data_IF_031764392047
#
_entry.id   IF_031764392047
#
_cell.length_a   1.000
_cell.length_b   1.000
_cell.length_c   1.000
_cell.angle_alpha   90.00
_cell.angle_beta   90.00
_cell.angle_gamma   90.00
#
_symmetry.space_group_name_H-M   'P 1'
#
loop_
_entity.id
_entity.type
_entity.pdbx_description
1 polymer ?
#
# COMPACT_ATOMS: atom_id res chain seq x y z
N UNK A 1 -25.43 54.15 42.98
CA UNK A 1 -23.39 53.60 43.14
C UNK A 1 -23.75 52.03 43.26
N UNK A 2 -25.05 51.45 44.32
CA UNK A 2 -24.57 50.22 44.32
C UNK A 2 -25.03 49.42 43.32
N UNK A 3 -25.87 49.31 42.48
CA UNK A 3 -26.27 48.85 41.36
C UNK A 3 -25.55 48.14 39.97
N UNK A 4 -24.31 49.66 39.63
CA UNK A 4 -23.41 49.69 39.10
C UNK A 4 -22.34 48.57 39.70
N UNK A 5 -21.70 48.13 40.80
CA UNK A 5 -20.77 47.44 41.24
C UNK A 5 -21.27 45.98 41.11
N UNK A 6 -22.69 46.04 41.39
CA UNK A 6 -23.07 44.23 41.15
C UNK A 6 -22.80 43.91 40.13
N UNK A 7 -23.53 44.75 38.84
CA UNK A 7 -23.21 44.11 37.00
C UNK A 7 -21.88 44.21 37.17
N UNK A 8 -20.61 44.92 37.59
CA UNK A 8 -19.56 44.33 37.31
C UNK A 8 -18.91 43.05 38.34
N UNK A 9 -19.56 42.90 39.48
CA UNK A 9 -19.51 41.40 40.25
C UNK A 9 -19.55 40.49 39.43
N UNK A 10 -21.08 40.91 38.52
CA UNK A 10 -21.72 39.84 38.14
C UNK A 10 -20.66 39.37 36.47
N UNK A 11 -20.59 40.19 35.95
CA UNK A 11 -19.39 40.55 34.90
C UNK A 11 -17.80 39.60 35.06
N UNK A 12 -17.52 40.30 35.77
CA UNK A 12 -16.22 39.58 36.67
C UNK A 12 -16.41 37.80 37.00
N UNK A 13 -17.71 37.38 37.44
CA UNK A 13 -18.11 36.19 37.61
C UNK A 13 -18.23 35.12 36.28
N UNK A 14 -18.54 35.92 35.83
CA UNK A 14 -19.34 34.86 34.22
C UNK A 14 -17.82 35.47 33.31
N UNK A 15 -16.28 35.82 33.33
CA UNK A 15 -15.80 36.15 32.59
C UNK A 15 -14.85 34.81 33.27
N UNK A 16 -14.72 34.87 34.67
CA UNK A 16 -13.57 33.43 35.12
C UNK A 16 -14.65 32.36 35.03
N UNK A 17 -15.74 32.42 34.74
CA UNK A 17 -16.51 30.89 34.20
C UNK A 17 -15.79 30.36 32.85
N UNK A 18 -15.59 31.64 32.06
CA UNK A 18 -14.97 30.94 30.56
C UNK A 18 -13.59 30.51 31.16
N UNK A 19 -12.66 30.56 31.62
CA UNK A 19 -11.75 29.96 31.95
C UNK A 19 -11.58 28.67 32.57
N UNK A 20 -12.66 28.10 33.15
CA UNK A 20 -13.06 26.79 33.53
C UNK A 20 -13.74 26.13 32.41
N UNK A 21 -13.90 26.34 31.28
CA UNK A 21 -14.29 25.45 30.41
C UNK A 21 -13.64 24.63 29.66
N UNK A 22 -13.34 23.42 30.14
CA UNK A 22 -13.59 22.42 29.64
C UNK A 22 -11.53 22.23 29.23
N UNK A 23 -11.27 21.10 29.71
CA UNK A 23 -9.91 20.37 28.98
C UNK A 23 -10.84 19.64 28.41
N UNK A 24 -11.15 20.11 26.89
CA UNK A 24 -11.65 19.57 26.00
C UNK A 24 -10.80 18.83 25.46
N UNK A 25 -9.34 18.67 25.38
CA UNK A 25 -8.18 17.58 24.54
C UNK A 25 -8.58 16.26 25.66
N UNK A 26 -9.04 16.91 27.07
CA UNK A 26 -9.34 15.60 28.06
C UNK A 26 -10.68 14.54 27.80
N UNK A 27 -11.82 15.35 27.41
CA UNK A 27 -12.75 14.70 27.52
C UNK A 27 -13.11 14.36 26.26
N UNK A 28 -12.37 14.82 24.95
CA UNK A 28 -12.22 14.77 23.77
C UNK A 28 -11.21 13.29 22.88
N UNK A 29 -10.21 13.07 24.54
CA UNK A 29 -9.62 11.62 23.86
C UNK A 29 -10.18 10.27 24.63
N UNK A 30 -10.27 9.26 23.20
CA UNK A 30 -11.09 8.00 23.61
C UNK A 30 -10.12 7.29 24.30
N UNK A 31 -10.33 7.16 25.73
CA UNK A 31 -9.25 6.09 26.56
C UNK A 31 -9.06 4.45 25.70
N UNK A 32 -9.79 4.30 24.86
CA UNK A 32 -9.54 3.13 24.17
C UNK A 32 -8.97 3.26 23.00
N UNK A 33 -8.80 4.60 22.28
CA UNK A 33 -7.98 5.01 21.45
C UNK A 33 -6.13 5.01 21.26
N UNK A 34 -5.65 4.15 20.47
CA UNK A 34 -4.00 3.94 20.32
C UNK A 34 -3.28 5.00 20.92
N UNK A 35 -2.96 5.61 21.78
CA UNK A 35 -1.92 6.67 21.19
C UNK A 35 -0.90 6.55 20.70
N UNK A 36 -0.60 7.45 20.08
CA UNK A 36 0.72 7.93 19.21
C UNK A 36 1.99 7.17 19.87
N UNK A 37 2.22 7.60 21.50
CA UNK A 37 3.21 6.75 21.76
C UNK A 37 3.02 5.11 22.07
N UNK A 38 2.05 4.59 22.31
CA UNK A 38 1.44 3.21 22.43
C UNK A 38 1.87 2.80 21.28
N UNK A 39 1.62 3.32 20.22
CA UNK A 39 1.68 2.94 18.64
C UNK A 39 3.04 2.98 18.24
N UNK A 40 3.96 3.73 18.51
CA UNK A 40 5.82 4.33 18.46
C UNK A 40 6.51 2.35 19.60
N UNK A 41 5.36 2.72 20.33
CA UNK A 41 6.56 1.32 21.76
C UNK A 41 6.26 0.20 20.82
N UNK A 42 4.86 0.11 20.62
CA UNK A 42 4.96 -1.70 19.79
C UNK A 42 4.98 -2.17 18.58
N UNK A 43 5.34 -0.82 17.90
CA UNK A 43 5.88 -0.87 16.81
C UNK A 43 4.55 -0.80 15.64
N UNK A 44 2.92 -1.28 16.35
CA UNK A 44 1.78 -1.65 15.75
C UNK A 44 1.18 -0.22 14.83
N UNK A 45 1.73 1.34 14.58
CA UNK A 45 1.78 1.81 13.60
C UNK A 45 2.29 1.76 12.61
N UNK A 46 3.75 1.55 12.22
CA UNK A 46 4.01 1.23 11.40
C UNK A 46 4.01 -0.33 11.02
N UNK A 47 4.34 -1.36 11.48
CA UNK A 47 3.87 -2.77 11.44
C UNK A 47 2.29 -3.27 10.71
N UNK A 48 1.04 -1.88 11.42
CA UNK A 48 -0.16 -2.42 10.31
C UNK A 48 -0.02 -2.10 9.21
N UNK A 49 0.60 -0.41 9.33
CA UNK A 49 0.73 -0.20 7.68
C UNK A 49 1.49 -1.19 6.87
N UNK A 50 2.41 -1.81 7.03
CA UNK A 50 3.03 -2.43 6.58
C UNK A 50 2.22 -3.51 5.98
N UNK A 51 1.21 -4.41 6.99
CA UNK A 51 0.70 -5.30 6.52
C UNK A 51 -0.50 -4.79 5.77
N UNK A 52 -0.90 -4.05 5.92
CA UNK A 52 -2.14 -3.08 5.11
C UNK A 52 -1.79 -2.66 3.58
N UNK A 53 -0.38 -2.72 3.24
CA UNK A 53 0.14 -2.45 2.25
C UNK A 53 0.41 -3.99 1.14
N UNK A 54 0.75 -4.63 2.18
CA UNK A 54 0.78 -5.99 1.23
C UNK A 54 -0.25 -6.92 1.07
N UNK A 55 -1.59 -6.56 1.86
CA UNK A 55 -2.78 -6.62 1.59
C UNK A 55 -3.36 -5.85 0.15
N UNK A 56 -3.16 -4.50 0.39
CA UNK A 56 -3.49 -3.72 -1.25
C UNK A 56 -2.48 -4.47 -2.26
N UNK A 57 -1.05 -5.08 -2.17
CA UNK A 57 -0.62 -5.62 -3.39
C UNK A 57 -1.29 -6.50 -4.28
N UNK A 58 -2.35 -7.40 -3.23
CA UNK A 58 -2.92 -8.50 -3.60
C UNK A 58 -4.59 -7.98 -3.88
N UNK A 59 -5.13 -7.22 -3.40
CA UNK A 59 -6.27 -6.65 -2.75
C UNK A 59 -6.91 -7.82 -2.17
N UNK A 60 -6.83 -8.47 -1.41
CA UNK A 60 -7.46 -8.94 -0.30
C UNK A 60 -8.30 -8.12 0.87
N UNK A 61 -9.97 -8.35 0.58
CA UNK A 61 -10.43 -7.35 1.71
C UNK A 61 -9.87 -8.36 3.09
N UNK A 62 -11.18 -7.61 4.01
CA UNK A 62 -10.92 -7.59 5.36
C UNK A 62 -12.19 -8.56 5.50
N UNK A 63 -12.13 -9.48 6.88
CA UNK A 63 -13.32 -9.66 7.56
C UNK A 63 -14.33 -8.49 8.18
N UNK A 64 -13.28 -7.96 8.33
CA UNK A 64 -14.72 -6.53 8.66
C UNK A 64 -15.82 -6.23 8.06
N UNK A 65 -15.45 -6.22 6.58
CA UNK A 65 -16.43 -6.24 5.49
C UNK A 65 -17.87 -6.85 5.56
N UNK A 66 -17.66 -7.84 6.23
CA UNK A 66 -18.68 -8.97 6.35
C UNK A 66 -18.68 -9.91 5.53
N UNK A 67 -17.82 -9.26 4.01
CA UNK A 67 -17.93 -9.68 2.55
C UNK A 67 -16.61 -10.76 2.91
N UNK A 68 -16.89 -12.50 2.72
CA UNK A 68 -15.43 -13.37 2.92
C UNK A 68 -14.64 -12.70 2.05
N UNK A 69 -13.70 -12.28 2.10
CA UNK A 69 -12.44 -11.36 1.88
C UNK A 69 -12.03 -11.35 0.12
N UNK A 70 -12.66 -12.07 -0.17
CA UNK A 70 -12.54 -12.10 -1.80
C UNK A 70 -12.35 -11.53 -3.00
N UNK A 71 -13.85 -10.60 -2.27
CA UNK A 71 -15.00 -9.83 -3.29
C UNK A 71 -14.00 -8.71 -3.75
N UNK A 72 -13.04 -8.18 -3.24
CA UNK A 72 -12.30 -7.18 -3.86
C UNK A 72 -11.14 -7.37 -4.63
N UNK A 73 -10.65 -8.72 -5.00
CA UNK A 73 -9.84 -9.56 -5.90
C UNK A 73 -10.81 -9.53 -6.94
N UNK A 74 -11.86 -10.53 -6.82
CA UNK A 74 -12.76 -10.74 -7.72
C UNK A 74 -12.88 -9.32 -8.66
N UNK A 75 -13.30 -8.17 -8.15
CA UNK A 75 -13.70 -6.89 -8.48
C UNK A 75 -12.15 -6.43 -9.26
N UNK A 76 -11.31 -6.57 -8.65
CA UNK A 76 -9.88 -5.44 -8.90
C UNK A 76 -9.71 -6.80 -10.17
N UNK A 77 -9.52 -7.82 -10.56
CA UNK A 77 -8.88 -8.36 -11.48
C UNK A 77 -9.85 -9.27 -12.29
N UNK A 78 -10.57 -10.74 -11.59
CA UNK A 78 -11.16 -11.49 -12.07
C UNK A 78 -12.47 -10.92 -12.99
N UNK A 79 -13.19 -9.41 -12.89
CA UNK A 79 -13.79 -9.15 -13.90
C UNK A 79 -13.01 -7.97 -14.39
N UNK A 80 -12.21 -7.59 -14.42
CA UNK A 80 -11.30 -6.73 -14.99
C UNK A 80 -10.11 -7.90 -16.39
N UNK A 81 -9.25 -7.46 -15.97
CA UNK A 81 -7.79 -8.29 -17.11
C UNK A 81 -8.64 -9.13 -17.07
N UNK A 82 -8.66 -10.33 -16.27
CA UNK A 82 -9.18 -12.16 -16.62
C UNK A 82 -10.17 -11.61 -17.20
N UNK A 83 -11.18 -10.98 -17.45
CA UNK A 83 -12.44 -11.06 -18.20
C UNK A 83 -11.84 -10.41 -19.61
N UNK A 84 -11.14 -9.40 -19.80
CA UNK A 84 -11.01 -8.59 -20.87
C UNK A 84 -9.83 -9.29 -21.72
N UNK A 85 -8.63 -10.42 -21.33
CA UNK A 85 -8.26 -11.46 -21.66
C UNK A 85 -8.57 -12.89 -21.96
N UNK A 86 -10.03 -13.11 -21.54
CA UNK A 86 -10.72 -14.36 -21.80
C UNK A 86 -10.32 -15.40 -21.12
N UNK A 87 -9.55 -15.62 -20.09
CA UNK A 87 -9.39 -16.40 -18.30
C UNK A 87 -10.36 -16.62 -18.56
N UNK A 88 -11.72 -15.57 -17.86
CA UNK A 88 -12.43 -15.55 -17.38
C UNK A 88 -14.01 -15.07 -18.55
N UNK A 89 -15.01 -16.59 -18.52
CA UNK A 89 -16.24 -15.88 -18.72
C UNK A 89 -17.27 -15.40 -18.03
N UNK A 90 -18.13 -15.40 -18.39
CA UNK A 90 -19.58 -15.05 -17.84
C UNK A 90 -20.08 -16.92 -17.98
N UNK A 91 -21.35 -17.00 -16.42
CA UNK A 91 -21.61 -17.95 -16.42
C UNK A 91 -23.20 -17.75 -16.09
N UNK A 92 -23.95 -16.43 -16.31
CA UNK A 92 -24.67 -15.91 -16.03
C UNK A 92 -25.04 -14.18 -17.29
N UNK A 93 -26.47 -13.75 -16.94
CA UNK A 93 -26.02 -12.62 -18.03
C UNK A 93 -26.12 -11.31 -16.69
N UNK A 94 -25.26 -11.49 -16.65
CA UNK A 94 -24.42 -9.62 -15.85
C UNK A 94 -24.58 -8.41 -16.46
N UNK A 95 -25.43 -7.73 -15.86
CA UNK A 95 -25.86 -6.10 -16.57
C UNK A 95 -26.47 -6.67 -18.02
N UNK A 96 -27.38 -7.35 -18.20
CA UNK A 96 -27.44 -8.10 -19.64
C UNK A 96 -26.81 -8.24 -20.63
N UNK A 97 -25.37 -8.76 -20.19
CA UNK A 97 -24.60 -9.14 -21.09
C UNK A 97 -23.12 -8.01 -21.39
N UNK A 98 -23.89 -6.79 -21.01
CA UNK A 98 -23.05 -5.28 -20.93
C UNK A 98 -22.29 -5.51 -20.42
N UNK A 99 -20.52 -6.28 -19.72
CA UNK A 99 -20.00 -6.02 -19.11
C UNK A 99 -18.51 -6.01 -19.83
N UNK A 100 -17.35 -6.51 -19.09
CA UNK A 100 -16.43 -6.55 -19.06
C UNK A 100 -15.85 -7.79 -20.25
N UNK A 101 -16.44 -8.99 -20.08
CA UNK A 101 -16.75 -10.13 -21.01
C UNK A 101 -17.07 -10.22 -22.39
N UNK A 102 -17.57 -8.96 -22.80
CA UNK A 102 -18.23 -7.91 -24.25
C UNK A 102 -17.25 -7.38 -24.56
N UNK A 103 -16.11 -6.69 -23.61
CA UNK A 103 -15.52 -5.24 -24.01
C UNK A 103 -16.58 -4.20 -23.37
N UNK A 104 -18.14 -4.31 -23.22
CA UNK A 104 -17.88 -3.21 -22.75
C UNK A 104 -17.88 -2.69 -21.20
N UNK A 105 -17.21 -1.54 -20.87
CA UNK A 105 -16.82 -1.30 -19.47
C UNK A 105 -17.64 -0.98 -18.74
N UNK A 106 -17.53 -1.76 -17.78
CA UNK A 106 -18.31 -1.53 -16.03
C UNK A 106 -17.30 -0.49 -15.42
N UNK A 107 -17.85 1.06 -15.23
CA UNK A 107 -17.24 2.02 -14.37
C UNK A 107 -16.71 1.61 -12.76
N UNK A 108 -17.16 0.72 -11.99
CA UNK A 108 -17.18 0.27 -10.77
C UNK A 108 -16.07 -0.74 -11.07
N UNK A 109 -16.25 -1.46 -12.26
CA UNK A 109 -15.25 -2.53 -11.64
C UNK A 109 -13.81 -2.04 -12.40
N UNK A 110 -13.81 -1.16 -13.61
CA UNK A 110 -12.45 -0.36 -13.78
C UNK A 110 -11.88 0.32 -12.77
N UNK A 111 -12.74 1.10 -12.14
CA UNK A 111 -12.30 1.98 -11.19
C UNK A 111 -11.81 1.35 -10.12
N UNK A 112 -12.21 -0.26 -9.89
CA UNK A 112 -11.54 -1.03 -8.19
C UNK A 112 -10.45 -1.54 -8.90
N UNK A 113 -9.78 -1.55 -9.81
CA UNK A 113 -8.28 -1.99 -10.12
C UNK A 113 -7.80 -0.75 -9.67
N UNK A 114 -7.55 0.77 -9.88
CA UNK A 114 -7.66 1.35 -9.72
C UNK A 114 -7.23 1.77 -7.93
N UNK A 115 -8.19 2.11 -7.63
CA UNK A 115 -8.52 2.62 -6.16
C UNK A 115 -8.21 1.77 -5.26
N UNK A 116 -8.35 -0.07 -5.54
CA UNK A 116 -8.06 -0.78 -4.24
C UNK A 116 -6.37 -1.10 -4.08
N UNK A 117 -5.97 -0.97 -5.25
CA UNK A 117 -3.99 -0.59 -5.55
C UNK A 117 -3.99 0.60 -5.27
N UNK A 118 -4.17 1.64 -6.06
CA UNK A 118 -3.29 2.64 -5.76
C UNK A 118 -3.83 3.95 -4.44
N UNK A 119 -4.56 3.94 -4.96
CA UNK A 119 -5.57 5.14 -3.60
C UNK A 119 -5.64 4.51 -2.00
N UNK A 120 -5.99 3.13 -1.86
CA UNK A 120 -5.40 2.35 -0.53
C UNK A 120 -4.24 2.07 0.41
N UNK A 121 -2.80 2.07 -0.85
CA UNK A 121 -1.60 1.63 -0.52
C UNK A 121 -0.48 3.29 -0.22
N UNK A 122 -1.82 4.37 -1.20
CA UNK A 122 -0.96 5.83 -0.64
C UNK A 122 -0.89 6.15 0.85
N UNK A 123 -1.66 5.93 1.29
CA UNK A 123 -2.15 6.37 2.98
C UNK A 123 -0.99 5.77 3.74
N UNK A 124 -0.58 4.42 3.71
CA UNK A 124 0.07 3.39 4.46
C UNK A 124 0.97 3.78 4.00
N UNK A 125 1.64 3.97 2.77
CA UNK A 125 3.21 4.65 2.31
C UNK A 125 3.61 5.76 2.81
N UNK A 126 2.46 6.63 2.55
CA UNK A 126 3.12 8.07 3.35
C UNK A 126 3.20 7.82 5.00
N UNK A 127 2.31 6.83 5.85
CA UNK A 127 2.94 6.83 7.42
C UNK A 127 4.06 6.31 7.50
N UNK A 128 4.46 5.44 6.51
CA UNK A 128 5.46 4.38 6.67
C UNK A 128 7.10 5.34 6.50
N UNK A 129 6.68 5.97 5.53
CA UNK A 129 8.06 7.23 5.14
C UNK A 129 8.17 8.47 6.55
N UNK A 130 7.41 8.97 7.17
CA UNK A 130 6.97 9.52 8.07
C UNK A 130 7.62 9.24 9.13
N UNK A 131 7.18 8.08 9.90
CA UNK A 131 7.67 7.21 10.96
C UNK A 131 9.31 6.93 10.60
N UNK A 132 9.26 6.27 9.36
CA UNK A 132 10.88 5.56 9.26
C UNK A 132 12.37 7.02 9.44
N UNK A 133 11.19 8.45 8.41
CA UNK A 133 12.35 9.10 9.06
C UNK A 133 12.35 9.66 10.16
N UNK A 134 11.77 9.73 11.11
CA UNK A 134 11.79 9.73 12.53
C UNK A 134 12.15 9.00 13.46
N UNK A 135 12.37 8.06 13.43
CA UNK A 135 13.14 6.17 13.84
C UNK A 135 14.24 5.99 13.34
N UNK A 136 14.68 7.06 12.19
CA UNK A 136 15.85 6.43 11.17
C UNK A 136 15.98 4.74 11.34
N UNK A 137 14.56 4.18 10.66
CA UNK A 137 14.67 2.68 10.01
C UNK A 137 14.54 2.74 8.79
N UNK A 138 15.55 3.28 7.80
CA UNK A 138 15.16 3.67 6.22
C UNK A 138 15.14 2.25 5.56
N UNK A 139 15.39 1.01 6.09
CA UNK A 139 14.87 -0.55 5.44
C UNK A 139 12.98 -0.98 5.54
N UNK A 140 12.62 -0.35 6.90
CA UNK A 140 10.89 -0.37 6.73
C UNK A 140 10.85 0.39 4.95
N UNK A 141 11.52 1.83 5.51
CA UNK A 141 11.02 2.48 3.87
C UNK A 141 11.02 1.50 3.04
N UNK A 142 12.30 1.12 2.84
CA UNK A 142 12.99 0.86 1.66
C UNK A 142 11.62 -0.57 1.15
N UNK A 143 11.01 -1.50 2.20
CA UNK A 143 10.33 -2.24 1.72
C UNK A 143 9.35 -1.89 1.49
N UNK A 144 8.62 -1.07 2.14
CA UNK A 144 7.73 0.22 1.67
C UNK A 144 7.61 0.14 0.28
N UNK A 145 8.70 0.82 -0.34
CA UNK A 145 8.88 1.51 -1.89
C UNK A 145 9.19 -0.20 -2.49
N UNK A 146 9.23 -1.16 -2.14
CA UNK A 146 8.75 -2.43 -2.84
C UNK A 146 7.67 -2.81 -3.16
N UNK A 147 6.54 -2.44 -1.69
CA UNK A 147 5.47 -2.81 -1.63
C UNK A 147 4.70 -2.12 -2.79
N UNK A 148 4.86 -0.57 -2.90
CA UNK A 148 4.37 0.48 -3.38
C UNK A 148 4.51 -0.04 -5.08
N UNK A 149 5.69 -0.16 -5.19
CA UNK A 149 5.97 -0.73 -6.97
C UNK A 149 5.35 -2.00 -7.05
N UNK A 150 5.64 -2.91 -6.51
CA UNK A 150 4.43 -4.30 -6.33
C UNK A 150 3.19 -3.85 -6.44
N UNK A 151 2.63 -3.23 -6.16
CA UNK A 151 1.06 -2.61 -6.84
C UNK A 151 0.60 -1.49 -7.72
N UNK A 152 1.18 -0.10 -7.91
CA UNK A 152 1.61 0.47 -8.72
C UNK A 152 2.11 0.34 -10.47
N UNK A 153 2.78 -0.77 -10.27
CA UNK A 153 3.34 -0.95 -11.81
C UNK A 153 2.02 -1.78 -12.48
N UNK A 154 1.10 -2.20 -11.48
CA UNK A 154 -0.04 -2.97 -12.70
C UNK A 154 -1.10 -1.95 -12.60
N UNK A 155 -1.29 -0.90 -11.77
CA UNK A 155 -2.00 0.26 -12.39
C UNK A 155 -1.42 1.13 -13.42
N UNK A 156 -0.36 1.24 -13.13
CA UNK A 156 0.67 1.93 -14.69
C UNK A 156 0.04 1.08 -16.08
N UNK A 157 0.20 -0.28 -15.78
CA UNK A 157 0.25 -0.95 -16.95
C UNK A 157 -0.95 -1.16 -17.49
N UNK A 158 -2.07 -1.14 -16.72
CA UNK A 158 -3.74 -0.69 -16.81
C UNK A 158 -4.14 0.33 -17.49
N UNK A 159 -3.82 1.56 -16.81
CA UNK A 159 -4.03 3.24 -17.11
C UNK A 159 -3.17 3.86 -17.98
N UNK A 160 -2.08 3.25 -17.97
CA UNK A 160 -1.38 4.08 -18.62
C UNK A 160 -0.50 5.33 -17.86
N UNK A 161 -0.09 6.76 -18.02
CA UNK A 161 0.33 7.74 -17.25
C UNK A 161 -0.40 7.42 -15.52
N UNK A 162 0.13 7.71 -14.48
CA UNK A 162 -0.54 7.63 -13.12
C UNK A 162 0.39 8.72 -12.29
N UNK A 163 -0.01 9.56 -11.37
CA UNK A 163 0.88 10.38 -10.68
C UNK A 163 1.63 8.91 -9.85
N UNK A 164 3.03 9.07 -9.91
CA UNK A 164 3.93 8.24 -9.28
C UNK A 164 5.25 9.32 -8.71
N UNK A 165 6.21 10.05 -8.94
CA UNK A 165 6.97 10.60 -8.80
C UNK A 165 6.70 12.00 -7.50
N UNK A 166 5.84 12.85 -7.99
CA UNK A 166 4.35 13.42 -6.90
C UNK A 166 3.73 13.03 -6.29
N UNK A 167 3.44 11.57 -5.94
CA UNK A 167 2.68 10.82 -5.30
C UNK A 167 2.86 11.30 -4.07
N UNK A 168 1.45 11.79 -2.98
CA UNK A 168 1.24 11.88 -1.77
C UNK A 168 1.85 13.30 -1.30
N UNK A 169 2.28 14.10 -2.32
CA UNK A 169 2.56 15.54 -2.09
C UNK A 169 1.22 16.39 -1.93
N UNK A 170 1.67 17.40 -1.02
CA UNK A 170 0.26 18.10 0.09
C UNK A 170 -0.05 19.16 -1.06
N UNK A 171 -0.60 18.82 -2.28
CA UNK A 171 -0.62 19.57 -3.56
C UNK A 171 -2.18 19.08 -3.80
N UNK A 172 -3.21 20.39 -4.33
CA UNK A 172 -4.88 20.22 -4.36
C UNK A 172 -4.67 19.23 -5.84
N UNK A 173 -3.57 19.29 -6.65
CA UNK A 173 -3.20 19.07 -7.77
C UNK A 173 -2.31 17.95 -8.37
N UNK A 174 -2.29 17.14 -8.27
CA UNK A 174 -0.76 15.51 -8.56
C UNK A 174 -0.94 15.86 -10.24
N UNK A 175 0.61 16.25 -10.60
CA UNK A 175 0.72 15.82 -12.40
C UNK A 175 0.94 13.87 -12.60
N UNK A 176 0.26 13.60 -13.70
CA UNK A 176 0.61 12.60 -14.07
C UNK A 176 1.59 12.59 -14.31
N UNK A 177 2.70 11.19 -14.39
CA UNK A 177 3.44 10.97 -15.29
C UNK A 177 3.56 9.90 -16.29
N UNK A 178 4.22 9.97 -17.19
CA UNK A 178 4.29 9.32 -18.42
C UNK A 178 4.41 8.07 -17.99
N UNK A 179 4.54 7.44 -18.65
CA UNK A 179 5.09 5.89 -18.50
C UNK A 179 6.03 5.42 -18.27
N UNK A 180 7.41 5.99 -19.11
CA UNK A 180 8.78 6.39 -19.39
C UNK A 180 9.14 6.97 -17.86
N UNK A 181 8.55 7.76 -17.39
CA UNK A 181 9.09 8.36 -16.26
C UNK A 181 8.75 7.94 -15.59
N UNK A 182 7.52 7.42 -15.20
CA UNK A 182 7.23 6.26 -14.07
C UNK A 182 7.57 5.22 -13.53
N UNK A 183 8.05 4.56 -15.14
CA UNK A 183 9.14 3.41 -14.83
C UNK A 183 10.65 3.58 -14.57
N UNK A 184 11.56 4.92 -14.92
CA UNK A 184 12.75 5.00 -14.87
C UNK A 184 12.70 5.58 -13.43
N UNK A 185 11.60 6.27 -12.65
CA UNK A 185 11.10 6.27 -11.26
C UNK A 185 11.06 4.93 -10.22
N UNK A 186 10.18 4.55 -10.89
CA UNK A 186 10.31 2.57 -10.16
C UNK A 186 11.59 1.86 -10.37
N UNK A 187 12.36 1.87 -11.06
CA UNK A 187 13.78 1.71 -10.97
C UNK A 187 14.20 1.76 -10.28
N UNK A 188 14.38 3.21 -10.14
CA UNK A 188 15.47 4.14 -8.86
C UNK A 188 15.05 3.77 -7.79
N UNK A 189 13.62 4.12 -7.39
CA UNK A 189 13.38 3.62 -6.43
C UNK A 189 13.55 2.47 -5.24
N UNK A 190 13.35 1.02 -6.79
CA UNK A 190 13.67 -0.05 -6.71
C UNK A 190 14.79 -0.20 -6.27
N UNK A 191 16.53 0.22 -6.81
CA UNK A 191 17.61 0.29 -6.90
C UNK A 191 17.52 0.36 -5.75
N UNK A 192 17.77 1.45 -5.11
CA UNK A 192 17.64 2.31 -3.70
C UNK A 192 17.10 0.98 -2.41
N UNK A 193 16.01 0.57 -2.73
CA UNK A 193 15.22 0.06 -1.89
C UNK A 193 16.02 -1.53 -1.61
N UNK A 194 16.76 -2.32 -2.56
CA UNK A 194 17.41 -3.15 -2.87
C UNK A 194 18.94 -2.92 -1.86
N UNK A 195 19.42 -1.66 -2.55
CA UNK A 195 20.70 -1.83 -1.63
C UNK A 195 20.67 -1.58 -0.05
N UNK A 196 19.63 -1.26 0.04
CA UNK A 196 19.47 -0.75 1.77
C UNK A 196 18.76 -2.21 2.34
N UNK A 197 18.23 -2.73 1.83
CA UNK A 197 18.03 -4.22 2.68
C UNK A 197 19.41 -5.20 2.19
N UNK A 198 19.90 -4.75 1.18
CA UNK A 198 21.19 -5.84 1.24
C UNK A 198 21.76 -6.09 2.00
N UNK A 199 21.70 -4.55 2.70
CA UNK A 199 23.20 -4.53 4.00
C UNK A 199 22.42 -5.40 5.22
N UNK A 200 21.14 -5.39 5.20
CA UNK A 200 20.47 -5.65 6.27
C UNK A 200 20.39 -7.32 6.49
N UNK A 201 20.12 -7.38 5.15
CA UNK A 201 20.24 -9.68 4.62
C UNK A 201 21.70 -10.19 4.60
N UNK A 202 22.79 -9.09 4.24
CA UNK A 202 24.26 -9.34 4.72
C UNK A 202 24.44 -9.71 6.56
N UNK A 203 23.72 -9.07 7.53
CA UNK A 203 23.61 -9.33 9.02
C UNK A 203 22.81 -10.48 8.96
N UNK A 204 22.13 -10.49 8.25
CA UNK A 204 20.87 -11.55 8.43
C UNK A 204 19.71 -10.97 9.68
N UNK A 205 19.80 -9.90 9.47
CA UNK A 205 18.46 -9.29 9.93
C UNK A 205 17.18 -9.36 9.72
N UNK A 206 16.56 -9.48 10.43
CA UNK A 206 14.79 -9.71 10.22
C UNK A 206 14.38 -7.86 10.53
N UNK A 207 13.49 -7.57 9.68
CA UNK A 207 12.67 -6.22 9.45
C UNK A 207 11.06 -6.57 10.02
N UNK A 208 10.38 -5.75 10.82
CA UNK A 208 9.09 -5.98 11.20
C UNK A 208 8.30 -7.58 11.12
N UNK A 209 9.02 -8.33 11.78
CA UNK A 209 8.95 -9.68 11.39
C UNK A 209 7.60 -10.31 12.09
N UNK A 210 6.98 -9.49 13.07
CA UNK A 210 5.74 -9.99 13.75
C UNK A 210 3.96 -9.61 12.86
N UNK A 211 4.45 -8.42 11.76
CA UNK A 211 3.37 -7.86 11.01
C UNK A 211 3.95 -7.66 9.09
N UNK A 212 4.69 -8.84 8.98
CA UNK A 212 5.16 -9.30 7.95
C UNK A 212 4.38 -10.29 7.45
N UNK A 213 3.61 -10.74 6.90
CA UNK A 213 2.96 -11.86 6.70
C UNK A 213 3.06 -12.74 5.37
N UNK A 214 4.40 -12.46 4.73
CA UNK A 214 5.08 -12.56 3.49
C UNK A 214 6.32 -13.45 3.80
N UNK A 215 7.10 -12.65 4.04
CA UNK A 215 8.13 -13.55 4.87
C UNK A 215 8.87 -13.40 6.21
N UNK A 216 7.50 -13.59 6.71
CA UNK A 216 8.19 -13.10 8.02
C UNK A 216 9.36 -12.12 8.82
N UNK A 217 9.81 -10.55 7.61
CA UNK A 217 10.86 -9.75 8.02
C UNK A 217 12.07 -10.78 7.65
N UNK A 218 12.24 -11.92 6.51
CA UNK A 218 13.31 -11.95 6.06
C UNK A 218 13.64 -11.31 4.60
N UNK A 219 14.62 -10.63 5.59
CA UNK A 219 15.06 -9.61 4.09
C UNK A 219 15.74 -9.93 3.09
N UNK A 220 16.61 -11.38 3.04
CA UNK A 220 16.65 -11.94 2.18
C UNK A 220 16.21 -11.99 1.28
N UNK A 221 15.21 -12.51 1.56
CA UNK A 221 13.56 -13.03 0.67
C UNK A 221 12.97 -12.33 -0.10
N UNK A 222 12.97 -10.80 0.85
CA UNK A 222 12.66 -9.40 0.13
C UNK A 222 13.29 -8.92 -1.04
N UNK A 223 15.40 -9.01 -0.47
CA UNK A 223 16.11 -8.80 -1.67
C UNK A 223 15.74 -9.27 -2.50
N UNK A 224 15.49 -10.82 -2.81
CA UNK A 224 15.41 -11.67 -3.95
C UNK A 224 14.39 -11.56 -4.65
N UNK A 225 12.87 -11.21 -4.23
CA UNK A 225 11.73 -10.76 -4.43
C UNK A 225 11.95 -9.17 -5.44
N UNK A 226 12.53 -8.28 -4.64
CA UNK A 226 12.65 -6.70 -5.42
C UNK A 226 13.61 -6.49 -6.86
N UNK A 227 14.75 -7.87 -6.66
CA UNK A 227 15.17 -7.75 -7.72
C UNK A 227 14.69 -8.85 -9.01
N UNK A 228 13.53 -9.91 -8.34
CA UNK A 228 12.61 -10.48 -9.54
C UNK A 228 11.86 -9.24 -9.68
N UNK A 229 11.15 -8.41 -9.11
CA UNK A 229 10.38 -7.73 -9.85
C UNK A 229 10.73 -5.94 -10.52
N UNK A 230 12.17 -5.97 -10.31
CA UNK A 230 13.44 -5.27 -11.43
C UNK A 230 13.16 -6.04 -12.51
N UNK A 231 13.75 -7.24 -12.65
CA UNK A 231 13.44 -8.07 -13.50
C UNK A 231 11.78 -8.29 -14.53
N UNK A 232 11.22 -8.33 -13.88
CA UNK A 232 9.72 -8.21 -14.36
C UNK A 232 9.50 -6.73 -15.28
N UNK A 233 9.98 -5.98 -14.34
CA UNK A 233 9.52 -4.28 -14.58
C UNK A 233 10.62 -4.11 -16.22
N UNK A 234 11.63 -4.55 -16.13
CA UNK A 234 13.05 -4.27 -17.17
C UNK A 234 12.15 -4.92 -18.63
N UNK A 235 11.42 -6.41 -18.36
CA UNK A 235 11.39 -7.62 -19.33
C UNK A 235 10.08 -6.26 -19.66
N UNK A 236 9.31 -5.96 -19.45
CA UNK A 236 7.87 -4.85 -19.51
C UNK A 236 8.09 -3.83 -20.80
N UNK A 237 9.42 -3.40 -20.18
CA UNK A 237 9.81 -2.25 -21.21
C UNK A 237 10.79 -2.76 -22.51
N UNK A 238 11.23 -4.40 -22.50
CA UNK A 238 12.54 -4.57 -23.73
C UNK A 238 11.89 -3.94 -25.09
N UNK A 239 10.93 -3.65 -25.15
CA UNK A 239 10.19 -3.31 -26.62
C UNK A 239 10.57 -1.70 -27.22
N UNK A 240 9.82 -0.96 -25.34
CA UNK A 240 9.94 0.35 -25.95
C UNK A 240 11.25 1.09 -25.74
N UNK A 241 12.41 0.60 -24.76
CA UNK A 241 13.66 0.92 -23.95
C UNK A 241 14.24 -0.07 -23.97
N UNK A 242 14.92 -0.91 -24.91
CA UNK A 242 16.16 -2.21 -24.88
C UNK A 242 17.18 -1.71 -23.61
N UNK A 243 17.78 -0.50 -24.24
CA UNK A 243 18.75 -0.21 -23.25
C UNK A 243 18.93 -0.04 -21.93
N UNK A 244 17.59 0.44 -21.33
CA UNK A 244 17.04 0.49 -20.11
C UNK A 244 16.94 -0.68 -19.58
N UNK A 245 16.13 -1.43 -20.38
CA UNK A 245 15.24 -2.56 -20.02
C UNK A 245 16.55 -3.93 -19.53
N UNK A 246 17.84 -3.85 -20.33
CA UNK A 246 19.41 -4.41 -20.18
C UNK A 246 20.12 -4.07 -19.55
N UNK A 247 19.65 -3.01 -18.73
CA UNK A 247 20.68 -2.47 -17.84
C UNK A 247 19.93 -3.03 -16.45
N UNK A 248 18.61 -3.28 -16.23
CA UNK A 248 18.63 -3.37 -15.13
C UNK A 248 17.79 -4.81 -14.88
N UNK A 249 17.74 -5.60 -16.21
CA UNK A 249 17.87 -7.10 -16.10
C UNK A 249 18.96 -7.48 -15.38
N UNK A 250 19.99 -7.02 -16.46
CA UNK A 250 21.81 -7.39 -15.94
C UNK A 250 21.74 -7.23 -14.15
N UNK A 251 21.26 -6.27 -13.70
CA UNK A 251 21.63 -5.29 -12.50
C UNK A 251 20.78 -6.37 -11.53
N UNK A 252 19.45 -7.21 -11.62
CA UNK A 252 18.48 -8.11 -10.95
C UNK A 252 19.37 -9.38 -10.73
N UNK A 253 19.97 -9.99 -11.77
CA UNK A 253 20.50 -11.33 -12.42
C UNK A 253 21.68 -11.13 -11.81
N UNK A 254 22.88 -9.80 -11.68
CA UNK A 254 23.80 -9.95 -11.41
C UNK A 254 24.18 -9.85 -9.72
N UNK A 255 23.07 -10.08 -9.24
CA UNK A 255 22.97 -9.10 -7.88
C UNK A 255 23.36 -10.93 -7.12
N UNK A 256 24.09 -10.39 -5.79
CA UNK A 256 24.95 -11.51 -4.60
C UNK A 256 24.02 -12.08 -4.40
N UNK A 257 22.31 -11.57 -3.86
CA UNK A 257 21.05 -12.55 -3.42
C UNK A 257 20.52 -13.15 -4.90
N UNK A 258 20.70 -12.46 -6.11
CA UNK A 258 20.05 -12.83 -7.13
C UNK A 258 18.71 -12.81 -7.16
N UNK A 259 17.78 -13.48 -7.94
CA UNK A 259 16.14 -13.42 -7.93
C UNK A 259 15.17 -14.66 -7.56
N UNK A 260 14.48 -14.95 -7.79
CA UNK A 260 13.78 -16.03 -7.27
C UNK A 260 13.64 -17.42 -7.91
N UNK A 261 14.09 -18.17 -7.46
CA UNK A 261 14.70 -19.31 -8.13
C UNK A 261 14.19 -20.99 -7.66
N UNK A 262 13.70 -20.73 -6.23
CA UNK A 262 13.22 -21.80 -5.58
C UNK A 262 11.40 -22.00 -5.19
N UNK A 263 10.72 -22.56 -4.95
CA UNK A 263 9.73 -22.46 -4.32
C UNK A 263 9.58 -21.89 -2.88
N UNK A 264 10.92 -21.56 -2.76
CA UNK A 264 10.88 -21.67 -1.06
C UNK A 264 10.94 -20.09 -0.96
N UNK A 265 11.36 -19.50 -2.37
CA UNK A 265 11.33 -18.09 -2.55
C UNK A 265 9.98 -17.25 -3.18
N UNK A 266 8.92 -18.06 -3.00
CA UNK A 266 7.94 -17.64 -3.08
C UNK A 266 7.33 -16.31 -1.96
N UNK A 267 6.40 -15.61 -2.70
CA UNK A 267 5.97 -14.34 -2.18
C UNK A 267 4.75 -14.87 -1.61
N UNK A 268 4.13 -15.62 -0.79
CA UNK A 268 2.97 -15.97 -0.14
C UNK A 268 2.38 -15.62 1.19
N UNK A 269 1.52 -14.49 0.45
CA UNK A 269 0.81 -14.52 2.39
C UNK A 269 0.26 -15.27 3.10
N UNK A 270 0.59 -15.34 4.45
CA UNK A 270 0.11 -16.01 5.45
C UNK A 270 -1.84 -15.39 5.32
N UNK A 271 -2.24 -16.63 5.72
CA UNK A 271 -3.81 -15.86 6.16
C UNK A 271 -3.96 -15.30 7.82
N UNK A 272 -2.65 -15.26 8.64
CA UNK A 272 -2.45 -15.13 10.22
C UNK A 272 -4.01 -15.89 10.87
N UNK A 273 -3.89 -15.16 11.73
CA UNK A 273 -5.27 -15.56 12.96
C UNK A 273 -6.32 -14.55 12.54
N UNK A 274 -7.29 -15.26 12.19
CA UNK A 274 -8.80 -14.55 11.74
C UNK A 274 -8.60 -13.86 10.29
N UNK A 275 -8.29 -14.15 9.61
CA UNK A 275 -7.90 -14.36 8.28
C UNK A 275 -8.46 -15.55 7.19
N UNK A 276 -9.57 -15.26 6.75
CA UNK A 276 -9.99 -16.61 5.76
C UNK A 276 -9.33 -15.74 4.38
N UNK A 277 -8.88 -16.23 3.05
CA UNK A 277 -8.37 -15.88 2.06
C UNK A 277 -9.61 -17.21 1.38
N UNK A 278 -11.02 -16.39 0.61
CA UNK A 278 -11.44 -17.79 0.18
C UNK A 278 -11.72 -17.33 -1.18
N UNK A 279 -11.64 -18.54 -2.22
CA UNK A 279 -11.70 -18.34 -4.01
C UNK A 279 -13.19 -18.34 -3.90
N UNK A 280 -13.18 -16.92 -4.47
CA UNK A 280 -14.57 -16.45 -5.50
C UNK A 280 -15.27 -18.17 -6.22
N UNK A 281 -14.25 -19.25 -6.43
CA UNK A 281 -15.07 -20.42 -7.49
C UNK A 281 -15.76 -21.39 -6.38
N UNK A 282 -15.57 -20.89 -5.15
CA UNK A 282 -16.36 -21.64 -3.79
C UNK A 282 -17.55 -20.90 -3.86
N UNK A 283 -18.00 -20.14 -4.48
CA UNK A 283 -19.50 -20.05 -5.00
C UNK A 283 -20.27 -19.79 -5.61
N UNK A 284 -19.53 -20.56 -6.64
CA UNK A 284 -20.27 -21.44 -7.97
C UNK A 284 -20.44 -22.84 -7.48
#
# INVERSE_FOLDING_TARGET
>A
MKKINQYKLLAGICALSLFTACDFEELNTNPFEMTDEMGIRDGVAVGGAVTAMQRAVVTVGTQADDTEAINQYQVAYNLSADSWSGFFGQNNNWYSGSNNTTYYLQDNWVAATYTNSYTTLLSSWKKIKQESEKTETPEIFALAQILKISAWHKTLESFGPIPYTHAGEPALVIPFDSEQVAFNAMFTDLTAAIDILTVRAEQGATIVADYDAVYAGDTRKWVKYANSLMLRLAMRISYADETTAQKYARQALNHTFGVMTSKSDEAQMSTGAGMVFRNNIEWL
#
